data_IF_140801159735
#
_entry.id   IF_140801159735
#
_cell.length_a   1.000
_cell.length_b   1.000
_cell.length_c   1.000
_cell.angle_alpha   90.00
_cell.angle_beta   90.00
_cell.angle_gamma   90.00
#
_symmetry.space_group_name_H-M   'P 1'
#
loop_
_entity.id
_entity.type
_entity.pdbx_description
1 polymer ?
#
# COMPACT_ATOMS: atom_id res chain seq x y z
N UNK A 1 -23.24 -5.52 12.41
CA UNK A 1 -22.68 -4.83 11.83
C UNK A 1 -21.08 -4.55 11.89
N UNK A 2 -20.45 -4.60 11.26
CA UNK A 2 -18.77 -4.75 11.32
C UNK A 2 -18.65 -3.35 12.08
N UNK A 3 -17.77 -3.64 12.95
CA UNK A 3 -17.26 -2.33 13.79
C UNK A 3 -15.96 -1.70 12.62
N UNK A 4 -16.34 0.06 13.42
CA UNK A 4 -14.46 0.60 12.73
C UNK A 4 -14.60 1.05 13.78
N UNK A 5 -13.39 1.36 13.96
CA UNK A 5 -12.81 1.99 15.15
C UNK A 5 -11.33 2.99 14.82
N UNK A 6 -11.52 4.44 15.32
CA UNK A 6 -10.40 5.17 15.24
C UNK A 6 -9.70 5.68 16.16
N UNK A 7 -8.32 5.39 15.80
CA UNK A 7 -7.25 5.23 17.00
C UNK A 7 -6.08 6.13 17.03
N UNK A 8 -6.10 6.77 17.76
CA UNK A 8 -4.80 7.78 17.57
C UNK A 8 -3.66 6.82 18.76
N UNK A 9 -2.15 6.61 18.14
CA UNK A 9 -1.30 6.26 19.11
C UNK A 9 0.26 6.72 18.77
N UNK A 10 0.88 6.61 19.98
CA UNK A 10 2.04 7.92 19.91
C UNK A 10 3.40 6.93 18.58
N UNK A 11 3.58 7.52 17.78
CA UNK A 11 5.04 7.00 16.65
C UNK A 11 6.01 7.46 17.42
N UNK A 12 6.92 6.21 17.58
CA UNK A 12 8.22 6.50 18.19
C UNK A 12 9.39 6.89 16.84
N UNK A 13 9.08 6.44 15.61
CA UNK A 13 9.47 6.98 14.45
C UNK A 13 9.48 8.05 13.99
N UNK A 14 8.16 8.88 14.06
CA UNK A 14 7.61 10.15 13.57
C UNK A 14 8.17 11.46 15.02
N UNK A 15 7.75 10.74 16.20
CA UNK A 15 7.80 11.62 17.40
C UNK A 15 7.00 12.49 17.47
N UNK A 16 5.22 11.66 17.32
CA UNK A 16 4.61 12.93 17.18
C UNK A 16 2.55 11.41 16.81
N UNK A 17 1.75 12.08 17.90
CA UNK A 17 0.64 11.27 17.46
C UNK A 17 0.34 10.98 16.42
N UNK A 18 -0.07 9.43 15.68
CA UNK A 18 -0.44 9.19 14.53
C UNK A 18 -1.71 8.69 15.08
N UNK A 19 -2.49 8.70 13.85
CA UNK A 19 -3.82 8.03 13.08
C UNK A 19 -4.36 6.96 12.86
N UNK A 20 -4.94 5.78 12.98
CA UNK A 20 -5.24 5.14 12.01
C UNK A 20 -6.90 4.49 12.08
N UNK A 21 -7.72 3.87 11.34
CA UNK A 21 -8.91 3.58 11.37
C UNK A 21 -8.78 2.01 11.30
N UNK A 22 -9.64 1.24 12.37
CA UNK A 22 -9.50 -0.11 12.15
C UNK A 22 -11.13 -1.32 11.81
N UNK A 23 -11.34 -1.22 10.76
CA UNK A 23 -12.23 -2.33 10.94
C UNK A 23 -12.41 -3.66 10.76
N UNK A 24 -13.14 -4.23 11.42
CA UNK A 24 -13.71 -5.32 11.90
C UNK A 24 -14.27 -6.52 11.40
N UNK A 25 -13.61 -7.33 11.21
CA UNK A 25 -15.19 -8.53 10.84
C UNK A 25 -16.27 -8.77 11.66
N UNK A 26 -17.59 -9.14 11.79
CA UNK A 26 -18.74 -9.49 12.79
C UNK A 26 -18.45 -10.46 13.73
N UNK A 27 -17.96 -11.59 12.88
CA UNK A 27 -16.96 -12.61 13.82
C UNK A 27 -16.10 -12.21 15.01
N UNK A 28 -15.44 -11.07 15.07
CA UNK A 28 -14.53 -10.36 15.59
C UNK A 28 -15.06 -10.79 17.22
N UNK A 29 -16.23 -10.24 17.41
CA UNK A 29 -16.87 -10.15 18.68
C UNK A 29 -17.40 -11.52 19.43
N UNK A 30 -17.51 -12.28 18.63
CA UNK A 30 -18.00 -13.84 18.63
C UNK A 30 -16.79 -14.61 18.75
N UNK A 31 -15.57 -14.63 18.63
CA UNK A 31 -14.59 -15.39 18.32
C UNK A 31 -13.66 -15.05 19.21
N UNK A 32 -12.64 -15.62 19.70
CA UNK A 32 -11.34 -15.59 20.20
C UNK A 32 -9.88 -15.94 19.32
N UNK A 33 -10.37 -16.34 17.93
CA UNK A 33 -9.61 -16.55 16.64
C UNK A 33 -8.38 -15.49 16.44
N UNK A 34 -7.52 -15.72 15.85
CA UNK A 34 -6.56 -14.77 15.54
C UNK A 34 -7.11 -14.61 14.01
N UNK A 35 -6.72 -13.15 13.44
CA UNK A 35 -7.27 -13.14 12.21
C UNK A 35 -5.92 -12.66 11.23
N UNK A 36 -5.92 -12.75 10.21
CA UNK A 36 -5.07 -11.63 9.20
C UNK A 36 -5.69 -10.30 8.93
N UNK A 37 -4.37 -9.75 8.53
CA UNK A 37 -4.79 -8.30 9.00
C UNK A 37 -4.09 -8.06 6.91
N UNK A 38 -5.09 -6.94 6.27
CA UNK A 38 -4.95 -6.05 5.45
C UNK A 38 -4.42 -4.64 5.97
N UNK A 39 -2.94 -4.01 5.82
CA UNK A 39 -2.96 -2.56 5.85
C UNK A 39 -3.17 -2.19 4.37
N UNK A 40 -4.17 -1.19 4.73
CA UNK A 40 -4.50 -0.54 3.14
C UNK A 40 -4.51 1.09 3.15
N UNK A 41 -3.50 1.37 2.27
CA UNK A 41 -2.51 2.80 2.17
C UNK A 41 -3.32 3.54 1.52
N UNK A 42 -3.44 4.88 1.31
CA UNK A 42 -4.27 6.48 0.92
C UNK A 42 -3.34 6.63 -0.24
N UNK A 43 -3.97 7.33 -1.23
CA UNK A 43 -3.17 8.00 -2.25
C UNK A 43 -2.56 9.68 -1.48
N UNK A 44 -1.74 10.23 -2.73
CA UNK A 44 -1.46 11.86 -2.41
C UNK A 44 -2.34 12.20 -1.68
N UNK A 45 -2.29 13.06 -0.57
CA UNK A 45 -2.85 14.26 -0.12
C UNK A 45 -4.46 13.59 0.61
N UNK A 46 -4.19 12.47 0.94
CA UNK A 46 -5.18 11.59 1.31
C UNK A 46 -5.13 11.60 2.98
N UNK A 47 -5.47 10.88 3.92
CA UNK A 47 -5.85 10.43 5.18
C UNK A 47 -6.27 9.05 5.50
N UNK A 48 -5.96 8.63 6.49
CA UNK A 48 -6.49 7.70 7.37
C UNK A 48 -8.19 7.40 6.87
N UNK A 49 -8.94 8.13 6.54
CA UNK A 49 -10.34 8.07 6.73
C UNK A 49 -10.92 7.91 5.12
N UNK A 50 -9.88 7.66 4.09
CA UNK A 50 -10.63 8.47 3.14
C UNK A 50 -11.03 6.61 1.99
N UNK A 51 -10.60 5.84 2.55
CA UNK A 51 -11.08 4.27 2.48
C UNK A 51 -12.39 3.98 2.61
N UNK A 52 -13.23 4.60 3.71
CA UNK A 52 -14.62 4.90 4.50
C UNK A 52 -14.67 5.55 3.92
N UNK A 53 -14.50 6.96 3.26
CA UNK A 53 -15.65 7.92 2.75
C UNK A 53 -15.34 8.29 1.76
N UNK A 54 -14.59 8.14 0.40
CA UNK A 54 -14.61 8.62 -0.52
C UNK A 54 -14.84 7.20 -1.65
N UNK A 55 -14.74 6.09 -1.25
CA UNK A 55 -15.12 4.97 -1.90
C UNK A 55 -16.48 4.72 -2.24
N UNK A 56 -17.70 4.70 -3.58
CA UNK A 56 -18.30 4.84 -4.28
C UNK A 56 -19.33 4.01 -3.54
N UNK A 57 -19.03 2.80 -3.11
CA UNK A 57 -20.14 1.77 -2.14
C UNK A 57 -19.26 2.09 -0.95
N UNK A 58 -21.09 2.38 -0.46
CA UNK A 58 -21.19 2.52 0.78
C UNK A 58 -20.81 1.28 1.84
N UNK A 59 -20.15 1.16 2.88
CA UNK A 59 -19.78 -0.08 3.65
C UNK A 59 -19.03 -1.20 3.31
N UNK A 60 -17.68 -1.12 1.89
CA UNK A 60 -17.13 -1.93 1.27
C UNK A 60 -16.46 -2.50 1.97
N UNK A 61 -15.50 -1.95 2.82
CA UNK A 61 -14.31 -2.14 3.78
C UNK A 61 -14.91 -2.89 4.81
N UNK A 62 -16.20 -2.76 5.90
CA UNK A 62 -16.70 -3.80 5.80
C UNK A 62 -17.45 -5.05 5.46
N UNK A 63 -17.92 -4.98 4.43
CA UNK A 63 -18.26 -6.05 3.58
C UNK A 63 -17.18 -6.86 3.21
N UNK A 64 -15.81 -6.45 2.70
CA UNK A 64 -14.79 -7.27 2.63
C UNK A 64 -14.17 -7.50 3.90
N UNK A 65 -14.47 -7.16 4.70
CA UNK A 65 -13.68 -7.76 6.34
C UNK A 65 -14.71 -8.99 6.79
N UNK A 66 -16.10 -8.81 6.50
CA UNK A 66 -16.69 -9.89 6.78
C UNK A 66 -16.53 -11.53 5.68
N UNK A 67 -16.47 -10.65 4.55
CA UNK A 67 -16.69 -11.77 3.91
C UNK A 67 -14.78 -12.30 3.23
N UNK A 68 -14.02 -11.61 3.95
CA UNK A 68 -12.98 -12.48 3.98
C UNK A 68 -12.15 -12.87 5.22
N UNK A 69 -12.70 -12.10 6.28
CA UNK A 69 -12.50 -12.89 7.94
C UNK A 69 -11.46 -12.21 7.98
N UNK A 70 -10.92 -11.27 7.70
CA UNK A 70 -9.80 -10.02 7.97
C UNK A 70 -10.06 -8.68 9.14
N UNK A 71 -8.93 -8.44 9.27
CA UNK A 71 -9.03 -6.94 10.02
C UNK A 71 -8.41 -6.09 8.76
N UNK A 72 -9.00 -4.90 8.99
CA UNK A 72 -8.12 -3.72 7.79
C UNK A 72 -7.89 -2.52 8.32
N UNK A 73 -6.69 -2.22 8.34
CA UNK A 73 -5.98 -1.24 8.87
C UNK A 73 -6.05 -0.10 7.95
N UNK A 74 -6.17 1.16 7.84
CA UNK A 74 -5.85 1.57 6.45
C UNK A 74 -5.06 3.05 7.81
N UNK A 75 -3.93 3.02 7.94
CA UNK A 75 -2.80 4.48 8.53
C UNK A 75 -2.76 5.49 7.79
N UNK A 76 -2.73 6.77 8.78
CA UNK A 76 -2.71 8.03 8.36
C UNK A 76 -1.06 7.97 8.22
N UNK A 77 -0.61 8.41 6.65
CA UNK A 77 0.74 9.51 6.54
C UNK A 77 0.53 10.61 6.46
N UNK A 78 1.78 10.89 5.57
CA UNK A 78 1.97 12.83 5.12
C UNK A 78 1.50 12.85 4.08
N UNK A 79 1.07 13.52 3.57
CA UNK A 79 -0.10 13.52 2.08
C UNK A 79 1.01 14.00 1.06
N UNK A 80 2.43 13.51 0.51
CA UNK A 80 3.28 13.66 0.22
C UNK A 80 4.49 12.42 0.14
N UNK A 81 4.10 12.06 1.10
CA UNK A 81 5.19 11.28 1.94
C UNK A 81 6.17 9.79 0.78
N UNK A 82 5.37 9.75 -0.21
CA UNK A 82 5.61 8.58 -0.49
C UNK A 82 6.07 7.12 -0.11
N UNK A 83 5.52 6.83 1.57
CA UNK A 83 5.77 5.87 2.22
C UNK A 83 7.18 5.83 3.25
N UNK A 84 8.05 6.85 2.41
CA UNK A 84 9.67 7.25 2.63
C UNK A 84 10.10 7.23 3.98
N UNK A 85 11.24 6.37 4.50
CA UNK A 85 12.15 7.55 5.20
C UNK A 85 13.06 8.30 4.85
N UNK A 86 12.74 9.79 4.83
CA UNK A 86 13.70 10.82 4.08
C UNK A 86 15.04 10.61 4.28
N UNK A 87 16.47 10.46 3.68
CA UNK A 87 17.81 10.52 3.50
C UNK A 87 18.34 11.84 4.88
N UNK A 88 17.03 13.25 4.13
CA UNK A 88 17.23 14.61 4.40
C UNK A 88 16.53 15.30 5.73
N UNK A 89 15.25 14.59 5.69
CA UNK A 89 14.29 14.71 6.61
C UNK A 89 14.23 14.43 7.55
N UNK A 90 14.66 14.41 8.94
CA UNK A 90 14.37 13.25 10.14
C UNK A 90 12.65 13.08 10.43
N UNK A 91 12.20 14.18 9.83
CA UNK A 91 10.60 13.91 10.39
C UNK A 91 9.94 13.25 9.78
N UNK A 92 10.19 13.02 8.53
CA UNK A 92 9.55 12.22 7.49
C UNK A 92 10.40 10.44 7.46
N UNK A 93 9.55 9.97 8.48
CA UNK A 93 9.70 8.61 9.14
C UNK A 93 9.03 7.48 9.15
N UNK A 94 7.91 7.31 7.49
CA UNK A 94 6.65 6.89 7.01
C UNK A 94 6.76 5.18 7.04
N UNK A 95 7.74 4.90 6.19
CA UNK A 95 8.75 3.36 5.92
C UNK A 95 8.30 2.84 7.45
N UNK A 96 9.57 3.63 8.54
CA UNK A 96 9.97 2.71 9.73
C UNK A 96 8.37 2.98 10.69
N UNK A 97 7.41 4.24 10.15
CA UNK A 97 6.41 3.76 11.20
C UNK A 97 5.80 2.77 10.76
N UNK A 98 5.14 2.69 9.76
CA UNK A 98 4.03 1.72 9.16
C UNK A 98 4.85 0.47 9.61
N UNK A 99 6.22 -0.08 9.39
CA UNK A 99 7.34 -0.99 9.41
C UNK A 99 7.32 -1.78 10.70
N UNK A 100 7.41 -0.54 11.75
CA UNK A 100 7.75 -0.72 13.26
C UNK A 100 6.08 -0.61 14.02
N UNK A 101 6.37 0.89 13.88
CA UNK A 101 5.44 1.47 15.36
C UNK A 101 3.81 1.11 15.21
N UNK A 102 3.16 0.86 13.64
CA UNK A 102 2.10 0.72 13.72
C UNK A 102 1.41 -0.93 13.45
N UNK A 103 2.50 -1.77 13.13
CA UNK A 103 2.35 -3.07 12.72
C UNK A 103 2.74 -4.14 14.27
N UNK A 104 3.39 -3.03 15.05
CA UNK A 104 3.71 -3.36 16.58
C UNK A 104 2.01 -3.14 17.35
N UNK A 105 1.61 -1.75 17.02
CA UNK A 105 0.44 -1.85 17.71
C UNK A 105 -0.46 -2.47 17.47
N UNK A 106 -0.60 -2.84 16.13
CA UNK A 106 -1.70 -3.89 15.86
C UNK A 106 -1.60 -5.20 15.88
N UNK A 107 -0.29 -5.42 16.51
CA UNK A 107 -0.40 -6.83 17.25
C UNK A 107 -0.02 -6.84 18.44
N UNK A 108 -0.10 -5.78 19.16
CA UNK A 108 -0.25 -5.71 20.57
C UNK A 108 -1.70 -5.35 21.28
N UNK A 109 -2.37 -4.60 20.66
CA UNK A 109 -3.70 -4.19 20.91
C UNK A 109 -4.60 -5.21 20.36
N UNK A 110 -4.56 -5.80 19.13
CA UNK A 110 -5.51 -6.40 18.58
C UNK A 110 -5.14 -8.13 18.04
N UNK A 111 -6.43 -9.23 18.02
CA UNK A 111 -5.91 -10.44 17.66
C UNK A 111 -5.76 -10.88 16.30
N UNK A 112 -4.23 -10.34 16.46
CA UNK A 112 -3.77 -10.58 15.10
C UNK A 112 -2.70 -12.23 14.84
N UNK A 113 -2.58 -12.51 13.76
CA UNK A 113 -1.82 -13.56 13.27
C UNK A 113 -0.36 -12.87 13.08
N UNK A 114 -0.17 -12.74 14.25
CA UNK A 114 1.15 -12.02 14.33
C UNK A 114 2.75 -12.27 13.26
N UNK A 115 2.52 -12.82 12.34
CA UNK A 115 3.41 -13.00 11.73
C UNK A 115 3.33 -12.73 9.93
N UNK A 116 4.46 -12.62 9.28
CA UNK A 116 4.66 -12.64 7.88
C UNK A 116 3.15 -12.69 7.06
N UNK A 117 2.99 -14.17 7.42
CA UNK A 117 2.08 -15.35 6.54
C UNK A 117 0.34 -14.65 7.10
N UNK A 118 0.46 -13.92 8.15
CA UNK A 118 -0.90 -13.42 8.73
C UNK A 118 -0.90 -11.69 7.95
N UNK A 119 -0.08 -10.97 6.83
CA UNK A 119 -0.44 -9.80 6.77
C UNK A 119 0.15 -9.75 5.43
N UNK A 120 -0.84 -8.49 4.73
CA UNK A 120 -0.98 -8.26 3.35
C UNK A 120 -0.82 -6.80 3.14
N UNK A 121 -0.31 -5.83 2.23
CA UNK A 121 -0.41 -4.62 2.73
C UNK A 121 -0.58 -4.40 0.70
N UNK A 122 -1.55 -3.20 0.95
CA UNK A 122 -2.01 -3.11 -0.60
C UNK A 122 -2.27 -1.50 -0.53
N UNK A 123 -2.46 -0.54 -1.90
CA UNK A 123 -2.88 0.97 -1.94
C UNK A 123 -2.80 1.54 -3.02
N UNK A 124 -3.53 2.60 -3.08
CA UNK A 124 -4.36 2.91 -4.20
C UNK A 124 -2.99 4.41 -4.48
N UNK A 125 -2.68 4.58 -5.85
CA UNK A 125 -1.64 5.47 -6.30
C UNK A 125 -0.36 5.63 -5.07
N UNK A 126 0.09 6.89 -4.79
CA UNK A 126 0.90 6.73 -3.89
C UNK A 126 1.07 5.51 -2.75
N UNK A 127 0.08 5.29 -2.14
CA UNK A 127 -0.34 4.30 -0.95
C UNK A 127 -0.07 2.61 -1.97
N UNK A 128 -0.16 2.32 -3.67
CA UNK A 128 0.08 1.31 -3.69
C UNK A 128 2.05 1.36 -4.47
N UNK A 129 2.39 2.65 -4.24
CA UNK A 129 3.96 2.47 -4.23
C UNK A 129 4.26 2.23 -2.77
N UNK A 130 3.83 2.26 -2.26
CA UNK A 130 3.78 2.48 -0.62
C UNK A 130 3.68 0.90 -0.24
N UNK A 131 3.23 0.54 -0.76
CA UNK A 131 2.80 -1.01 -0.36
C UNK A 131 3.99 -1.91 -1.20
N UNK A 132 4.12 -1.53 -2.24
CA UNK A 132 5.23 -2.71 -2.81
C UNK A 132 6.96 -2.32 -2.39
N UNK A 133 7.04 -1.23 -2.03
CA UNK A 133 8.12 -0.40 -1.65
C UNK A 133 7.99 -1.14 -0.28
N UNK A 134 7.17 -0.92 0.93
CA UNK A 134 7.67 -1.68 1.89
C UNK A 134 7.76 -3.07 2.17
N UNK A 135 7.12 -3.73 1.34
CA UNK A 135 6.78 -5.29 1.06
C UNK A 135 8.43 -6.06 0.75
N UNK A 136 8.67 -5.08 -0.27
CA UNK A 136 10.28 -5.13 -1.18
C UNK A 136 11.12 -5.29 0.18
N UNK A 137 11.03 -4.15 0.65
CA UNK A 137 12.31 -3.87 1.36
C UNK A 137 12.20 -4.54 2.75
N UNK A 138 11.41 -5.27 3.88
CA UNK A 138 10.78 -5.80 4.77
C UNK A 138 10.24 -7.07 4.48
N UNK A 139 11.26 -8.08 4.06
CA UNK A 139 10.86 -9.73 3.68
C UNK A 139 9.93 -10.18 4.86
N UNK A 140 10.17 -9.92 5.56
CA UNK A 140 9.49 -10.77 7.41
C UNK A 140 8.45 -10.18 7.76
N UNK A 141 7.84 -9.12 7.03
CA UNK A 141 6.53 -8.26 7.65
C UNK A 141 5.12 -8.94 6.54
N UNK A 142 5.48 -9.11 5.37
CA UNK A 142 3.82 -9.16 4.23
C UNK A 142 4.83 -10.24 3.94
N UNK A 143 3.47 -11.13 3.75
CA UNK A 143 3.60 -12.04 2.69
C UNK A 143 2.76 -11.87 1.47
N UNK A 144 1.66 -10.64 1.39
CA UNK A 144 1.30 -10.51 0.21
C UNK A 144 1.12 -9.22 0.05
N UNK A 145 1.42 -8.53 -1.28
CA UNK A 145 1.36 -7.24 -1.42
C UNK A 145 1.02 -6.79 -2.89
N UNK A 146 -0.19 -5.64 -2.61
CA UNK A 146 -1.06 -5.06 -3.85
C UNK A 146 -0.79 -3.42 -4.28
N UNK A 147 -1.03 -3.13 -5.21
CA UNK A 147 -1.10 -1.88 -6.03
C UNK A 147 -2.56 -1.53 -6.95
N UNK A 148 -3.11 -0.42 -6.47
CA UNK A 148 -4.01 -0.20 -7.49
C UNK A 148 -3.74 1.14 -8.07
N UNK A 149 -3.37 1.46 -9.37
CA UNK A 149 -2.71 2.81 -9.53
C UNK A 149 -1.66 3.16 -9.19
N UNK A 150 -0.79 2.24 -9.26
CA UNK A 150 0.68 2.56 -8.13
C UNK A 150 1.40 3.70 -8.59
N UNK A 151 2.27 4.20 -7.96
CA UNK A 151 3.46 4.99 -9.08
C UNK A 151 4.59 4.37 -8.47
N UNK A 152 4.64 3.11 -9.38
CA UNK A 152 5.87 1.98 -10.09
C UNK A 152 7.01 3.10 -10.22
N UNK A 153 7.15 3.77 -10.97
CA UNK A 153 8.26 4.77 -11.40
C UNK A 153 8.26 5.75 -10.73
N UNK A 154 8.89 6.75 -10.40
CA UNK A 154 8.51 7.83 -9.80
C UNK A 154 8.93 9.31 -10.33
N UNK A 155 9.98 9.17 -11.63
CA UNK A 155 10.38 9.52 -12.84
C UNK A 155 8.67 10.31 -13.49
N UNK A 156 8.51 11.26 -13.07
CA UNK A 156 7.39 12.16 -13.31
C UNK A 156 7.55 12.49 -15.57
N UNK A 157 8.62 12.29 -16.24
CA UNK A 157 8.48 12.54 -17.40
C UNK A 157 8.05 10.95 -17.64
N UNK A 158 7.45 9.74 -17.27
CA UNK A 158 6.75 8.98 -17.72
C UNK A 158 5.32 9.02 -17.28
N UNK A 159 4.96 9.91 -16.62
CA UNK A 159 3.40 10.39 -16.30
C UNK A 159 2.65 11.22 -17.24
N UNK A 160 1.52 10.41 -17.52
CA UNK A 160 0.78 11.25 -18.72
C UNK A 160 0.15 12.47 -17.83
N UNK A 161 0.41 13.47 -17.38
CA UNK A 161 0.08 14.44 -16.60
C UNK A 161 0.75 16.19 -17.31
N UNK A 162 0.11 17.04 -17.22
CA UNK A 162 0.70 18.04 -17.70
C UNK A 162 1.99 18.97 -16.95
N UNK A 163 2.90 19.53 -17.65
CA UNK A 163 4.52 19.83 -17.26
C UNK A 163 4.55 20.72 -15.97
N UNK A 164 3.80 21.23 -15.42
CA UNK A 164 3.28 21.78 -14.08
C UNK A 164 3.37 20.63 -12.92
N UNK A 165 2.34 20.05 -13.23
CA UNK A 165 2.22 18.90 -12.20
C UNK A 165 3.48 17.98 -12.30
N UNK A 166 4.44 18.02 -13.68
CA UNK A 166 5.81 16.81 -13.20
C UNK A 166 6.36 17.76 -12.63
N UNK A 167 6.38 19.10 -12.84
CA UNK A 167 8.28 19.99 -12.20
C UNK A 167 7.62 19.62 -10.71
N UNK A 168 6.46 20.42 -10.08
CA UNK A 168 5.76 20.06 -9.49
C UNK A 168 6.09 18.98 -8.16
N UNK A 169 6.16 18.00 -8.60
CA UNK A 169 6.17 16.86 -7.99
C UNK A 169 7.53 16.31 -8.06
N UNK A 170 8.25 16.74 -9.19
CA UNK A 170 9.83 16.39 -9.00
C UNK A 170 10.49 17.41 -7.74
N UNK A 171 10.40 19.08 -7.56
CA UNK A 171 10.41 19.42 -6.69
C UNK A 171 10.57 18.90 -5.04
N UNK A 172 8.83 18.45 -5.03
CA UNK A 172 8.77 17.44 -3.16
C UNK A 172 9.52 16.48 -3.48
N UNK A 173 9.98 15.94 -4.84
CA UNK A 173 10.88 14.50 -4.31
C UNK A 173 12.28 14.77 -4.39
N UNK A 174 12.93 16.03 -5.08
CA UNK A 174 14.05 16.51 -4.39
C UNK A 174 14.27 16.69 -3.11
N UNK A 175 13.48 17.64 -2.87
CA UNK A 175 13.04 18.38 -1.28
C UNK A 175 13.06 16.74 -0.21
N UNK A 176 12.61 15.79 -0.69
CA UNK A 176 12.39 14.70 0.23
C UNK A 176 13.78 13.61 0.51
N UNK A 177 13.82 13.53 -1.16
CA UNK A 177 15.07 12.52 -1.30
C UNK A 177 16.21 12.81 -2.06
N UNK A 178 16.42 14.39 -2.17
CA UNK A 178 17.57 14.94 -2.98
C UNK A 178 17.60 14.63 -4.03
N UNK A 179 18.74 14.36 -5.30
CA UNK A 179 18.95 13.73 -6.37
C UNK A 179 18.87 12.65 -6.37
N UNK A 180 18.28 11.89 -7.18
CA UNK A 180 17.98 10.25 -7.43
C UNK A 180 18.38 10.19 -8.86
N UNK A 181 18.84 9.04 -9.19
CA UNK A 181 18.61 9.03 -10.88
C UNK A 181 17.17 8.10 -10.98
N UNK A 182 16.53 8.64 -12.15
CA UNK A 182 15.43 7.97 -12.82
C UNK A 182 15.54 7.08 -13.43
N UNK A 183 17.18 6.64 -14.44
CA UNK A 183 17.56 6.02 -15.63
C UNK A 183 17.79 4.31 -14.63
N UNK A 184 17.71 3.22 -15.64
CA UNK A 184 18.46 2.13 -15.27
C UNK A 184 20.00 2.46 -15.20
N UNK A 185 20.71 1.31 -13.48
CA UNK A 185 20.04 1.15 -12.75
C UNK A 185 19.41 2.23 -12.29
N UNK A 186 17.87 1.81 -11.57
CA UNK A 186 16.85 2.73 -11.05
C UNK A 186 17.20 2.96 -9.57
N UNK A 187 16.81 4.15 -9.35
CA UNK A 187 16.94 4.46 -7.67
C UNK A 187 15.99 3.47 -6.74
N UNK A 188 16.50 2.48 -5.78
CA UNK A 188 15.65 2.10 -4.70
C UNK A 188 14.63 2.73 -3.93
N UNK A 189 14.86 4.21 -4.49
CA UNK A 189 13.15 5.01 -3.96
C UNK A 189 12.10 5.13 -4.90
N UNK A 190 12.19 3.94 -5.94
CA UNK A 190 11.37 3.94 -6.64
C UNK A 190 10.85 2.03 -6.79
N UNK A 191 9.70 1.55 -7.28
CA UNK A 191 9.19 0.08 -6.88
C UNK A 191 10.05 -0.56 -7.95
N UNK A 192 10.22 0.48 -9.24
CA UNK A 192 11.43 -0.64 -10.03
C UNK A 192 12.62 -0.75 -10.33
N UNK A 193 13.31 -0.11 -8.96
CA UNK A 193 14.42 -0.57 -8.38
C UNK A 193 14.49 -1.06 -7.94
N UNK A 194 13.81 -1.94 -7.17
CA UNK A 194 13.55 -3.00 -5.88
C UNK A 194 13.22 -4.01 -6.36
N UNK A 195 13.16 -4.72 -7.99
CA UNK A 195 12.69 -5.94 -8.48
C UNK A 195 13.67 -6.89 -7.73
N UNK A 196 14.98 -6.68 -7.77
CA UNK A 196 16.33 -7.98 -7.17
C UNK A 196 15.82 -7.89 -5.62
N UNK A 197 15.07 -7.19 -5.05
CA UNK A 197 14.39 -7.49 -4.05
C UNK A 197 13.32 -8.75 -3.89
N UNK A 198 12.57 -7.86 -4.75
CA UNK A 198 11.27 -8.74 -4.74
C UNK A 198 11.20 -10.11 -5.22
N UNK A 199 12.44 -10.27 -5.73
CA UNK A 199 12.64 -11.77 -6.27
C UNK A 199 13.61 -12.80 -5.42
N UNK A 200 14.21 -11.75 -4.36
CA UNK A 200 14.71 -12.67 -3.41
C UNK A 200 13.63 -12.87 -1.85
N UNK A 201 12.47 -12.35 -1.74
CA UNK A 201 11.69 -12.50 -0.84
C UNK A 201 10.74 -12.84 -0.65
N UNK A 202 10.19 -13.29 -2.44
CA UNK A 202 9.17 -14.66 -2.73
C UNK A 202 7.81 -13.63 -1.99
N UNK A 203 7.97 -11.97 -2.01
CA UNK A 203 6.16 -11.16 -2.19
C UNK A 203 5.50 -11.82 -3.14
N UNK A 204 4.07 -12.27 -2.19
CA UNK A 204 3.17 -12.72 -3.95
C UNK A 204 2.61 -11.40 -3.69
N UNK A 205 2.18 -10.70 -5.27
CA UNK A 205 1.90 -9.38 -6.07
C UNK A 205 1.02 -9.31 -6.54
N UNK A 206 -0.16 -8.56 -6.74
CA UNK A 206 -1.16 -8.10 -7.62
C UNK A 206 -1.03 -6.62 -8.00
N UNK A 207 -0.76 -6.54 -9.08
CA UNK A 207 -0.26 -4.66 -9.78
C UNK A 207 -2.06 -4.62 -10.84
N UNK A 208 -2.56 -3.71 -10.10
CA UNK A 208 -3.59 -3.70 -11.02
C UNK A 208 -3.81 -1.49 -11.45
N UNK A 209 -4.18 -1.73 -12.75
CA UNK A 209 -4.19 -0.53 -13.14
C UNK A 209 -5.38 0.46 -14.39
N UNK A 210 -5.99 1.42 -14.28
CA UNK A 210 -7.20 1.66 -14.97
C UNK A 210 -6.59 1.78 -16.52
N UNK A 211 -6.92 1.77 -17.84
CA UNK A 211 -6.51 1.92 -19.10
C UNK A 211 -6.43 3.47 -19.33
N UNK A 212 -6.90 4.33 -18.96
CA UNK A 212 -7.22 5.67 -18.78
C UNK A 212 -6.08 6.66 -17.33
N UNK A 213 -5.73 5.69 -16.87
CA UNK A 213 -4.75 6.49 -16.04
C UNK A 213 -3.29 6.42 -16.40
N UNK A 214 -3.02 7.79 -15.74
CA UNK A 214 -1.93 8.70 -16.10
C UNK A 214 -0.18 7.50 -15.65
N UNK A 215 -0.84 6.98 -15.08
CA UNK A 215 0.19 6.11 -14.12
C UNK A 215 0.57 4.54 -14.76
N UNK A 216 -0.52 4.35 -15.94
CA UNK A 216 -0.83 3.13 -16.58
C UNK A 216 0.25 3.07 -17.70
N UNK A 217 1.50 3.76 -17.96
CA UNK A 217 2.47 3.76 -18.58
C UNK A 217 3.95 3.20 -17.77
N UNK A 218 4.03 3.29 -16.11
CA UNK A 218 4.86 2.92 -15.20
C UNK A 218 4.46 2.06 -14.49
N UNK A 219 3.03 1.59 -14.83
CA UNK A 219 2.58 0.18 -14.37
C UNK A 219 2.96 -0.96 -15.13
N UNK A 220 2.78 -0.16 -16.32
CA UNK A 220 3.45 -1.56 -17.83
C UNK A 220 4.60 -1.88 -17.69
N UNK A 221 5.37 -0.84 -17.44
CA UNK A 221 6.94 -0.75 -17.07
C UNK A 221 7.54 -1.77 -16.22
N UNK A 222 6.84 -1.40 -14.47
CA UNK A 222 7.14 -2.65 -13.84
C UNK A 222 6.46 -4.08 -13.85
N UNK A 223 5.33 -4.61 -14.73
CA UNK A 223 4.45 -5.31 -15.30
C UNK A 223 5.85 -5.68 -16.24
N UNK A 224 6.62 -5.02 -17.31
CA UNK A 224 7.48 -6.16 -18.29
C UNK A 224 9.22 -6.46 -17.39
N UNK A 225 9.11 -5.54 -16.52
CA UNK A 225 10.54 -5.92 -15.62
C UNK A 225 10.58 -7.27 -14.78
N UNK A 226 8.95 -7.35 -14.21
CA UNK A 226 8.63 -8.51 -12.97
C UNK A 226 8.65 -9.63 -14.04
N UNK A 227 8.32 -9.48 -15.29
CA UNK A 227 8.22 -10.36 -16.21
C UNK A 227 9.63 -10.89 -16.98
N UNK A 228 10.54 -9.87 -17.18
CA UNK A 228 12.07 -10.07 -17.60
C UNK A 228 13.04 -10.83 -16.34
N UNK A 229 12.42 -10.61 -15.23
CA UNK A 229 13.13 -10.66 -13.65
C UNK A 229 12.69 -12.14 -13.42
N UNK A 230 11.53 -12.79 -13.84
CA UNK A 230 11.28 -14.14 -13.80
C UNK A 230 10.39 -13.98 -12.11
N UNK A 231 9.75 -12.98 -11.57
CA UNK A 231 8.92 -12.77 -10.74
C UNK A 231 7.50 -13.09 -10.98
N UNK A 232 6.67 -13.84 -10.20
CA UNK A 232 5.46 -14.16 -10.42
C UNK A 232 4.78 -13.09 -9.30
N UNK A 233 3.77 -12.90 -10.32
CA UNK A 233 2.57 -11.39 -10.28
C UNK A 233 1.35 -11.11 -10.90
N UNK A 234 -0.17 -11.62 -9.94
CA UNK A 234 -0.98 -11.27 -10.93
C UNK A 234 -0.63 -9.23 -11.64
N UNK A 235 -1.51 -9.50 -12.74
CA UNK A 235 -1.67 -8.05 -13.62
C UNK A 235 -2.80 -7.68 -14.01
N UNK A 236 -3.34 -6.82 -13.91
CA UNK A 236 -4.78 -6.42 -13.94
C UNK A 236 -4.70 -5.10 -15.17
N UNK A 237 -4.98 -5.20 -16.01
CA UNK A 237 -5.88 -4.11 -16.83
C UNK A 237 -7.15 -3.91 -17.18
N UNK A 238 -8.32 -2.89 -16.45
CA UNK A 238 -9.24 -2.90 -16.59
C UNK A 238 -9.89 -1.25 -17.29
N UNK A 239 -10.75 -0.92 -17.88
CA UNK A 239 -11.62 0.12 -17.88
C UNK A 239 -11.55 1.39 -16.84
N UNK A 240 -11.27 2.58 -16.85
CA UNK A 240 -11.15 3.34 -15.81
C UNK A 240 -9.89 4.05 -15.71
N UNK A 241 -9.56 4.97 -15.30
CA UNK A 241 -9.31 6.02 -14.74
C UNK A 241 -8.74 6.39 -13.15
N UNK A 242 -7.59 6.94 -12.99
CA UNK A 242 -7.01 7.78 -11.74
C UNK A 242 -8.02 8.15 -10.67
N UNK A 243 -9.01 7.19 -10.14
CA UNK A 243 -10.25 7.70 -9.85
C UNK A 243 -10.69 6.70 -8.43
N UNK A 244 -11.63 7.22 -7.50
CA UNK A 244 -12.30 6.85 -6.33
C UNK A 244 -13.33 5.42 -7.28
N UNK A 245 -13.81 5.79 -8.49
CA UNK A 245 -14.67 4.89 -9.22
C UNK A 245 -13.65 3.62 -8.89
N UNK A 246 -12.78 3.27 -10.13
CA UNK A 246 -11.73 2.56 -10.51
C UNK A 246 -11.55 1.88 -9.24
N UNK A 247 -10.92 2.34 -8.02
CA UNK A 247 -10.27 1.67 -6.73
C UNK A 247 -11.34 1.31 -5.84
N UNK A 248 -12.54 1.11 -5.85
CA UNK A 248 -13.55 0.78 -5.54
C UNK A 248 -13.89 -0.58 -5.95
N UNK A 249 -13.54 -0.46 -7.36
CA UNK A 249 -14.25 -1.78 -8.56
C UNK A 249 -12.87 -2.50 -8.05
N UNK A 250 -11.28 -2.03 -7.68
CA UNK A 250 -10.41 -2.85 -7.82
C UNK A 250 -10.34 -3.71 -6.29
N UNK A 251 -10.31 -3.06 -5.63
CA UNK A 251 -9.85 -3.24 -4.15
C UNK A 251 -10.39 -5.16 -4.04
N UNK A 252 -11.84 -5.53 -4.01
CA UNK A 252 -12.40 -6.85 -3.79
C UNK A 252 -11.47 -7.71 -4.62
N UNK A 253 -10.72 -7.34 -5.71
CA UNK A 253 -10.14 -8.24 -6.43
C UNK A 253 -8.51 -8.23 -5.48
N UNK A 254 -8.03 -7.23 -4.80
CA UNK A 254 -7.13 -7.90 -4.02
C UNK A 254 -7.74 -8.31 -2.85
N UNK A 255 -8.57 -8.62 -2.25
CA UNK A 255 -9.09 -9.14 -0.99
C UNK A 255 -9.49 -10.86 -1.38
N UNK A 256 -9.92 -10.99 -2.40
CA UNK A 256 -9.81 -12.22 -3.28
C UNK A 256 -8.60 -12.61 -3.35
N UNK A 257 -7.17 -11.91 -3.74
CA UNK A 257 -5.82 -12.62 -4.19
C UNK A 257 -5.17 -12.97 -2.85
N UNK A 258 -5.41 -11.94 -1.62
CA UNK A 258 -4.90 -12.32 -0.18
C UNK A 258 -5.21 -13.50 0.97
N UNK A 259 -7.14 -13.74 0.22
CA UNK A 259 -7.63 -14.84 0.77
C UNK A 259 -6.70 -15.98 0.26
N UNK A 260 -6.60 -16.01 -1.11
CA UNK A 260 -5.49 -17.43 -1.50
C UNK A 260 -4.44 -17.65 -1.08
N UNK A 261 -3.68 -16.22 -0.91
CA UNK A 261 -2.13 -16.15 -0.67
C UNK A 261 -2.07 -16.68 1.12
N UNK A 262 -2.65 -15.63 2.01
CA UNK A 262 -2.38 -15.77 3.03
C UNK A 262 -2.69 -17.19 3.32
N UNK A 263 -2.27 -17.70 4.58
CA UNK A 263 -2.63 -19.41 4.33
C UNK A 263 -3.67 -19.26 5.75
N UNK A 264 -4.36 -20.27 5.49
CA UNK A 264 -5.10 -21.06 6.81
C UNK A 264 -4.07 -21.26 8.02
N UNK A 265 -3.94 -20.32 8.79
CA UNK A 265 -3.05 -20.94 9.96
C UNK A 265 -4.41 -21.74 10.72
N UNK A 266 -4.40 -22.63 11.08
CA UNK A 266 -5.66 -23.01 11.65
C UNK A 266 -5.12 -24.18 12.65
#
# INVERSE_FOLDING_TARGET
MAQVDTVSHYSQSLKKEMRYAITFPESYKESEKNYPVVYLLHGAGGNFSNWHTSVKKPGLLPDLANQYEMLIVTPEVGPFSYYYDSPLMDTVRYSSYIAIDLIKEIDENYRTIASREGRAITGLSMGGHGAIMLSAENPDLFYAAGSMSGVMNIDTDQWDIDEERKELRKEQQLEMLGKINYKAPFSSYTAVGLIGKMKQNDVRMIIDCGTKDFLLKTNRQMHQLLLAAGVPHDYIERPGAHNWEYWTEAIPYHFLFFKQQLKKHH
#
